data_IF_271840753549
#
_entry.id   IF_271840753549
#
_cell.length_a   1.000
_cell.length_b   1.000
_cell.length_c   1.000
_cell.angle_alpha   90.00
_cell.angle_beta   90.00
_cell.angle_gamma   90.00
#
_symmetry.space_group_name_H-M   'P 1'
#
loop_
_entity.id
_entity.type
_entity.pdbx_description
1 polymer ?
#
# COMPACT_ATOMS: atom_id res chain seq x y z
N UNK A 1 -13.16 -1.11 -44.42
CA UNK A 1 -12.66 -0.50 -42.87
C UNK A 1 -12.40 -1.38 -41.80
N UNK A 2 -11.56 -2.12 -41.11
CA UNK A 2 -11.29 -3.32 -40.57
C UNK A 2 -11.17 -2.38 -39.14
N UNK A 3 -11.39 -2.78 -37.89
CA UNK A 3 -11.57 -2.77 -36.78
C UNK A 3 -10.55 -2.93 -36.11
N UNK A 4 -9.48 -2.05 -35.97
CA UNK A 4 -8.22 -2.37 -35.05
C UNK A 4 -8.11 -1.97 -33.62
N UNK A 5 -9.53 -2.68 -33.27
CA UNK A 5 -9.62 -2.07 -31.67
C UNK A 5 -9.92 -3.47 -30.75
N UNK A 6 -8.83 -4.46 -31.31
CA UNK A 6 -9.17 -5.49 -30.39
C UNK A 6 -7.84 -5.45 -29.53
N UNK A 7 -6.42 -5.14 -30.20
CA UNK A 7 -5.12 -5.50 -29.73
C UNK A 7 -4.61 -4.82 -28.89
N UNK A 8 -5.01 -3.04 -28.75
CA UNK A 8 -4.30 -2.68 -27.65
C UNK A 8 -4.90 -2.71 -26.81
N UNK A 9 -6.39 -3.35 -26.46
CA UNK A 9 -6.87 -3.44 -25.46
C UNK A 9 -6.52 -4.33 -24.39
N UNK A 10 -6.01 -5.15 -24.93
CA UNK A 10 -5.52 -6.62 -24.17
C UNK A 10 -3.94 -6.10 -23.77
N UNK A 11 -2.96 -5.45 -24.42
CA UNK A 11 -2.04 -5.15 -24.06
C UNK A 11 -1.88 -4.20 -22.56
N UNK A 12 -2.93 -3.18 -22.96
CA UNK A 12 -3.40 -2.39 -21.48
C UNK A 12 -3.26 -3.14 -20.49
N UNK A 13 -4.25 -3.83 -20.87
CA UNK A 13 -5.35 -4.53 -19.57
C UNK A 13 -4.17 -5.81 -18.96
N UNK A 14 -2.99 -6.47 -19.50
CA UNK A 14 -2.03 -6.91 -19.06
C UNK A 14 -0.88 -6.15 -18.22
N UNK A 15 -0.72 -5.20 -18.76
CA UNK A 15 0.49 -3.97 -17.77
C UNK A 15 -0.38 -3.25 -16.72
N UNK A 16 -1.61 -3.07 -16.84
CA UNK A 16 -2.30 -2.95 -15.70
C UNK A 16 -2.40 -3.57 -14.83
N UNK A 17 -2.95 -5.13 -14.94
CA UNK A 17 -2.92 -6.55 -14.24
C UNK A 17 -1.72 -6.53 -13.60
N UNK A 18 -0.28 -6.47 -13.94
CA UNK A 18 1.31 -6.74 -13.83
C UNK A 18 1.62 -5.49 -12.70
N UNK A 19 1.01 -4.17 -13.16
CA UNK A 19 1.25 -3.23 -11.87
C UNK A 19 0.85 -3.33 -10.76
N UNK A 20 -0.76 -3.41 -11.06
CA UNK A 20 -1.57 -4.58 -9.70
C UNK A 20 -1.10 -5.42 -9.12
N UNK A 21 -0.47 -6.00 -9.41
CA UNK A 21 0.08 -7.37 -8.57
C UNK A 21 1.33 -7.27 -8.37
N UNK A 22 2.28 -6.18 -9.11
CA UNK A 22 3.61 -5.78 -8.38
C UNK A 22 2.95 -5.02 -7.32
N UNK A 23 2.28 -4.11 -7.06
CA UNK A 23 2.25 -3.15 -6.26
C UNK A 23 1.44 -4.14 -5.00
N UNK A 24 0.63 -4.84 -5.19
CA UNK A 24 0.26 -5.80 -4.24
C UNK A 24 1.03 -6.67 -3.36
N UNK A 25 1.87 -7.02 -4.14
CA UNK A 25 3.11 -8.03 -3.67
C UNK A 25 3.98 -6.86 -2.63
N UNK A 26 4.34 -6.01 -3.67
CA UNK A 26 5.17 -4.90 -2.43
C UNK A 26 4.28 -4.63 -1.10
N UNK A 27 2.81 -4.18 -0.78
CA UNK A 27 2.31 -3.74 0.04
C UNK A 27 2.23 -5.09 0.87
N UNK A 28 2.27 -6.52 0.78
CA UNK A 28 2.23 -7.55 1.27
C UNK A 28 3.40 -7.40 1.90
N UNK A 29 4.65 -6.92 1.14
CA UNK A 29 5.89 -7.30 2.12
C UNK A 29 5.77 -6.13 3.23
N UNK A 30 5.81 -4.93 3.01
CA UNK A 30 5.77 -3.87 3.44
C UNK A 30 4.74 -4.36 5.08
N UNK A 31 3.55 -4.60 4.85
CA UNK A 31 3.10 -5.16 5.95
C UNK A 31 3.30 -6.30 7.09
N UNK A 32 4.47 -7.34 6.23
CA UNK A 32 4.65 -8.22 6.81
C UNK A 32 6.31 -7.53 7.60
N UNK A 33 6.81 -6.90 7.26
CA UNK A 33 7.94 -5.71 7.67
C UNK A 33 7.45 -4.82 8.48
N UNK A 34 6.32 -4.68 8.55
CA UNK A 34 5.41 -3.96 10.42
C UNK A 34 5.11 -4.57 10.92
N UNK A 35 4.96 -5.69 10.76
CA UNK A 35 4.38 -6.76 11.74
C UNK A 35 5.63 -7.33 12.52
N UNK A 36 7.24 -7.62 11.68
CA UNK A 36 8.09 -8.04 12.31
C UNK A 36 8.70 -6.65 12.79
N UNK A 37 8.48 -5.47 12.40
CA UNK A 37 9.34 -4.09 13.64
C UNK A 37 8.56 -4.78 14.68
N UNK A 38 7.27 -4.75 15.11
CA UNK A 38 6.44 -4.50 16.55
C UNK A 38 7.13 -6.23 17.21
N UNK A 39 7.17 -7.17 16.76
CA UNK A 39 8.39 -8.34 17.27
C UNK A 39 9.33 -7.94 18.18
N UNK A 40 9.61 -7.40 17.08
CA UNK A 40 11.58 -6.79 17.70
C UNK A 40 11.20 -5.57 18.67
N UNK A 41 9.97 -4.62 18.34
CA UNK A 41 9.82 -3.73 19.75
C UNK A 41 9.93 -4.61 21.04
N UNK A 42 9.09 -6.02 20.95
CA UNK A 42 8.68 -6.58 21.85
C UNK A 42 9.73 -7.28 22.76
N UNK A 43 10.55 -7.99 22.00
CA UNK A 43 11.59 -8.62 22.20
C UNK A 43 12.91 -7.93 22.93
N UNK A 44 13.15 -6.31 23.02
CA UNK A 44 14.28 -6.00 22.90
C UNK A 44 14.01 -4.99 24.68
N UNK A 45 14.96 -4.43 24.80
CA UNK A 45 15.00 -3.34 26.27
C UNK A 45 14.14 -2.18 25.62
N UNK A 46 13.70 -1.34 26.68
CA UNK A 46 12.73 -0.18 26.07
C UNK A 46 13.64 1.08 24.78
N UNK A 47 14.69 1.28 25.32
CA UNK A 47 15.78 2.20 23.94
C UNK A 47 15.93 1.53 23.06
N UNK A 48 16.60 0.07 23.21
CA UNK A 48 17.02 -0.89 22.30
C UNK A 48 15.95 -0.94 21.16
N UNK A 49 14.95 -1.58 21.67
CA UNK A 49 13.51 -2.20 20.57
C UNK A 49 12.86 -0.67 20.18
N UNK A 50 12.62 0.17 20.39
CA UNK A 50 12.49 0.91 19.98
C UNK A 50 13.05 1.94 18.47
N UNK A 51 14.15 2.04 19.20
CA UNK A 51 15.77 2.07 18.11
C UNK A 51 15.34 1.05 16.87
N UNK A 52 15.52 -0.49 16.96
CA UNK A 52 15.07 -1.45 15.98
C UNK A 52 13.77 -1.23 15.38
N UNK A 53 12.80 -1.15 16.07
CA UNK A 53 11.26 -1.24 15.47
C UNK A 53 11.77 0.03 14.40
N UNK A 54 12.09 1.42 14.93
CA UNK A 54 12.29 2.35 14.02
C UNK A 54 13.00 2.06 12.72
N UNK A 55 14.01 1.57 12.39
CA UNK A 55 14.36 1.19 11.91
C UNK A 55 14.03 0.19 10.62
N UNK A 56 13.38 -0.83 11.09
CA UNK A 56 12.81 -1.72 10.34
C UNK A 56 11.53 -1.30 9.60
N UNK A 57 10.75 -0.29 10.70
CA UNK A 57 9.73 0.54 9.86
C UNK A 57 9.99 1.49 8.88
N UNK A 58 11.09 2.00 8.99
CA UNK A 58 11.38 2.84 7.58
C UNK A 58 11.34 1.72 6.26
N UNK A 59 11.91 0.86 6.44
CA UNK A 59 12.13 -0.01 5.16
C UNK A 59 10.61 -0.04 4.88
N UNK A 60 10.08 -0.89 5.82
CA UNK A 60 8.40 -0.98 5.72
C UNK A 60 7.78 0.31 4.84
N UNK A 61 8.01 1.42 5.12
CA UNK A 61 7.61 2.51 4.63
C UNK A 61 8.35 2.81 3.33
N UNK A 62 9.18 2.92 2.84
CA UNK A 62 9.71 2.73 1.63
C UNK A 62 9.05 1.73 0.84
N UNK A 63 9.32 0.61 1.11
CA UNK A 63 8.61 -0.69 0.35
C UNK A 63 6.95 0.01 0.33
N UNK A 64 6.21 0.27 0.90
CA UNK A 64 4.87 0.73 0.71
C UNK A 64 5.00 2.29 0.06
N UNK A 65 5.50 3.06 -0.49
CA UNK A 65 6.06 4.24 -0.84
C UNK A 65 6.36 3.84 -2.72
N UNK A 66 7.27 3.01 -2.28
CA UNK A 66 7.44 2.14 -4.07
C UNK A 66 6.08 1.23 -4.82
N UNK A 67 5.57 0.89 -3.62
CA UNK A 67 4.41 0.34 -4.44
C UNK A 67 2.90 1.32 -4.96
N UNK A 68 3.02 1.99 -3.89
CA UNK A 68 2.31 3.42 -4.45
C UNK A 68 2.30 3.63 -5.75
N UNK A 69 3.58 4.25 -6.41
CA UNK A 69 3.66 4.38 -7.64
C UNK A 69 3.30 3.37 -8.44
N UNK A 70 3.52 2.31 -8.30
CA UNK A 70 2.84 1.23 -9.10
C UNK A 70 1.60 1.21 -9.23
N UNK A 71 1.14 1.37 -8.01
CA UNK A 71 -0.51 1.86 -7.94
C UNK A 71 -1.18 2.82 -8.44
N UNK A 72 -0.17 3.82 -8.50
CA UNK A 72 -1.33 5.62 -9.19
C UNK A 72 -0.86 5.29 -10.44
N UNK A 73 0.17 4.61 -10.90
CA UNK A 73 0.34 4.25 -12.81
C UNK A 73 -0.84 2.99 -12.98
N UNK A 74 -0.99 2.38 -12.25
CA UNK A 74 -2.26 1.57 -12.82
C UNK A 74 -4.22 2.33 -12.56
N UNK A 75 -3.97 3.04 -11.67
CA UNK A 75 -4.98 4.07 -11.47
C UNK A 75 -5.26 5.22 -12.69
N UNK A 76 -3.74 5.49 -12.98
CA UNK A 76 -3.77 6.66 -13.89
C UNK A 76 -4.36 5.87 -15.53
N UNK A 77 -4.17 4.82 -15.13
CA UNK A 77 -4.37 3.88 -16.77
C UNK A 77 -5.86 3.71 -16.87
N UNK A 78 -6.27 3.48 -16.00
CA UNK A 78 -7.82 3.13 -15.89
C UNK A 78 -8.69 4.25 -15.69
N UNK A 79 -8.42 5.68 -15.11
CA UNK A 79 -8.80 6.87 -15.56
C UNK A 79 -8.77 7.14 -16.59
N UNK A 80 -8.08 7.03 -17.34
CA UNK A 80 -7.87 7.95 -18.97
C UNK A 80 -8.65 6.85 -19.58
N UNK A 81 -8.85 5.50 -19.53
CA UNK A 81 -9.37 4.49 -20.39
C UNK A 81 -10.89 4.63 -19.88
N UNK A 82 -11.35 5.64 -18.83
CA UNK A 82 -12.95 5.67 -18.17
C UNK A 82 -13.45 4.71 -17.78
N UNK A 83 -12.76 3.70 -17.20
CA UNK A 83 -13.18 2.46 -16.30
C UNK A 83 -12.63 2.64 -14.93
N UNK A 84 -12.13 3.53 -14.37
CA UNK A 84 -11.99 3.48 -12.33
C UNK A 84 -13.20 3.87 -12.08
N UNK A 85 -13.85 3.13 -11.52
CA UNK A 85 -14.75 2.88 -10.48
C UNK A 85 -14.38 3.73 -8.77
N UNK A 86 -15.88 4.07 -8.75
CA UNK A 86 -15.22 5.19 -7.79
C UNK A 86 -14.46 4.92 -5.90
N UNK A 87 -14.66 3.74 -6.33
CA UNK A 87 -13.85 3.14 -5.15
C UNK A 87 -12.53 3.15 -4.87
N UNK A 88 -12.17 3.43 -6.31
CA UNK A 88 -10.53 3.83 -6.39
C UNK A 88 -10.04 5.02 -5.42
N UNK A 89 -11.05 5.99 -5.55
CA UNK A 89 -11.15 7.14 -4.94
C UNK A 89 -10.52 7.35 -3.48
N UNK A 90 -11.93 6.47 -3.08
CA UNK A 90 -12.02 6.74 -1.40
C UNK A 90 -10.92 5.59 -0.89
N UNK A 91 -10.45 4.82 -1.49
CA UNK A 91 -9.24 4.10 -1.43
C UNK A 91 -8.13 5.01 -1.35
N UNK A 92 -7.65 5.41 -2.17
CA UNK A 92 -6.27 6.52 -2.18
C UNK A 92 -6.72 7.41 -1.22
N UNK A 93 -7.38 7.98 -0.67
CA UNK A 93 -7.78 8.91 0.41
C UNK A 93 -7.35 8.13 1.62
N UNK A 94 -7.94 7.07 2.00
CA UNK A 94 -7.44 6.37 3.18
C UNK A 94 -5.87 5.98 2.58
N UNK A 95 -5.15 5.93 1.70
CA UNK A 95 -3.80 5.36 1.44
C UNK A 95 -3.41 6.50 1.95
N UNK A 96 -4.05 7.77 1.24
CA UNK A 96 -3.04 9.11 1.35
C UNK A 96 -2.59 9.79 3.22
N UNK A 97 -3.80 9.01 4.05
CA UNK A 97 -4.05 9.24 5.39
C UNK A 97 -2.81 8.68 5.70
N UNK A 98 -2.69 7.29 5.54
CA UNK A 98 -2.42 6.70 6.30
C UNK A 98 -0.06 6.74 5.94
N UNK A 99 -0.17 7.10 4.60
CA UNK A 99 1.25 7.48 4.47
C UNK A 99 1.53 8.83 4.74
N UNK A 100 0.55 9.72 5.28
CA UNK A 100 0.94 10.84 5.77
C UNK A 100 1.03 10.80 7.31
N UNK A 101 0.49 9.94 8.13
CA UNK A 101 0.92 8.85 9.07
C UNK A 101 2.05 7.96 9.25
N UNK A 102 2.43 7.74 8.09
CA UNK A 102 3.82 6.83 7.99
C UNK A 102 5.05 7.44 7.13
N UNK A 103 4.72 8.64 7.15
CA UNK A 103 5.62 9.70 6.94
C UNK A 103 6.39 10.26 8.53
N UNK A 104 4.96 10.47 8.98
CA UNK A 104 5.55 11.70 10.37
C UNK A 104 6.12 10.68 10.95
N UNK A 105 5.65 9.35 11.54
CA UNK A 105 6.14 8.46 12.15
C UNK A 105 7.70 8.25 11.76
N UNK A 106 8.15 8.20 10.23
CA UNK A 106 9.22 7.81 9.92
C UNK A 106 10.15 9.41 10.30
N UNK A 107 9.59 10.25 10.29
CA UNK A 107 10.88 10.95 10.41
C UNK A 107 10.79 11.64 11.60
N UNK A 108 9.49 11.75 12.53
CA UNK A 108 9.27 12.41 13.82
C UNK A 108 10.43 11.88 15.21
N UNK A 109 11.22 12.33 15.60
CA UNK A 109 11.86 11.84 16.77
C UNK A 109 10.71 11.10 17.94
N UNK A 110 11.00 10.33 19.11
CA UNK A 110 10.58 9.23 19.85
C UNK A 110 9.35 9.79 20.49
N UNK A 111 9.05 11.15 20.60
CA UNK A 111 7.47 11.84 21.31
C UNK A 111 6.42 11.25 20.67
N UNK A 112 6.49 10.58 19.50
CA UNK A 112 5.49 10.41 18.56
C UNK A 112 5.37 8.48 18.37
N UNK A 113 6.84 7.97 18.81
CA UNK A 113 6.94 6.46 18.83
C UNK A 113 5.94 5.84 19.74
N UNK A 114 4.74 6.05 20.45
CA UNK A 114 3.93 5.59 21.74
C UNK A 114 3.02 4.25 21.08
N UNK A 115 3.37 3.25 22.08
CA UNK A 115 2.21 2.26 21.54
C UNK A 115 0.96 2.50 21.15
N UNK A 116 0.55 3.06 21.69
CA UNK A 116 -1.01 3.63 21.39
C UNK A 116 -1.20 4.08 19.75
N UNK A 117 0.22 4.71 19.51
CA UNK A 117 0.00 5.60 18.03
C UNK A 117 0.27 4.35 16.61
N UNK A 118 1.35 3.81 17.51
CA UNK A 118 2.25 2.51 16.44
C UNK A 118 0.51 1.47 16.38
N UNK A 119 -0.26 1.66 16.93
CA UNK A 119 -0.77 0.40 16.99
C UNK A 119 -2.34 1.15 15.78
N UNK A 120 -2.68 2.56 15.98
CA UNK A 120 -3.60 3.32 15.35
C UNK A 120 -2.94 3.09 13.90
N UNK A 121 -1.35 3.22 13.68
CA UNK A 121 -0.87 3.30 12.75
C UNK A 121 -1.16 2.03 11.52
N UNK A 122 -0.81 0.92 12.14
CA UNK A 122 -0.56 -0.54 12.19
C UNK A 122 -2.53 -0.71 11.31
N UNK A 123 -3.26 -0.33 12.57
CA UNK A 123 -5.02 -0.39 11.83
C UNK A 123 -5.34 0.02 10.41
N UNK A 124 -4.97 2.02 10.89
CA UNK A 124 -5.00 2.16 9.22
C UNK A 124 -4.30 1.00 8.04
N UNK A 125 -3.02 0.98 8.02
CA UNK A 125 -2.32 0.29 7.42
C UNK A 125 -3.07 -0.95 6.86
N UNK A 126 -3.85 -1.69 8.08
CA UNK A 126 -4.33 -3.01 7.20
C UNK A 126 -5.57 -2.83 7.11
N UNK A 127 -6.62 -1.66 7.25
CA UNK A 127 -7.51 -1.21 6.61
C UNK A 127 -7.21 -0.68 5.21
N UNK A 128 -6.52 -0.07 5.26
CA UNK A 128 -6.00 0.43 3.84
C UNK A 128 -6.22 -0.76 2.56
N UNK A 129 -4.97 -1.76 3.11
CA UNK A 129 -4.28 -2.97 2.53
C UNK A 129 -5.33 -3.75 2.08
N UNK A 130 -6.74 -3.87 3.45
CA UNK A 130 -7.62 -5.07 3.03
C UNK A 130 -8.44 -4.26 1.62
N UNK A 131 -8.60 -2.68 1.65
CA UNK A 131 -9.49 -2.20 0.98
C UNK A 131 -8.88 -2.16 -0.49
N UNK A 132 -7.33 -2.66 -0.33
CA UNK A 132 -6.13 -3.09 -1.67
C UNK A 132 -6.75 -3.92 -2.31
N UNK A 133 -6.79 -4.93 -1.40
CA UNK A 133 -7.35 -6.42 -1.91
C UNK A 133 -8.57 -6.41 -2.47
N UNK A 134 -9.33 -6.20 -1.71
CA UNK A 134 -11.21 -6.18 -2.24
C UNK A 134 -10.85 -6.01 -3.83
N UNK A 135 -10.14 -4.23 -3.65
CA UNK A 135 -10.20 -4.07 -5.17
C UNK A 135 -9.68 -4.95 -6.57
N UNK A 136 -7.93 -5.12 -5.99
CA UNK A 136 -7.71 -5.96 -6.92
C UNK A 136 -8.63 -7.35 -6.77
N UNK A 137 -8.61 -8.14 -5.91
CA UNK A 137 -9.73 -9.13 -6.31
C UNK A 137 -11.02 -9.01 -7.64
N UNK A 138 -12.30 -8.09 -7.17
CA UNK A 138 -12.96 -7.44 -7.92
C UNK A 138 -12.36 -7.19 -9.43
N UNK A 139 -11.41 -6.58 -9.44
CA UNK A 139 -10.69 -6.61 -10.92
C UNK A 139 -10.27 -7.90 -11.39
N UNK A 140 -9.89 -8.74 -10.97
CA UNK A 140 -9.45 -9.72 -10.98
C UNK A 140 -10.49 -10.88 -11.69
N UNK A 141 -11.79 -10.57 -11.19
CA UNK A 141 -12.72 -11.24 -11.36
C UNK A 141 -13.41 -11.97 -10.03
N UNK A 142 -12.74 -12.17 -9.10
CA UNK A 142 -12.88 -13.11 -7.83
C UNK A 142 -13.79 -12.42 -7.07
N UNK A 143 -13.90 -11.41 -6.81
CA UNK A 143 -15.41 -10.89 -6.44
C UNK A 143 -16.03 -10.64 -7.23
N UNK A 144 -17.77 -10.42 -7.25
CA UNK A 144 -18.55 -9.89 -7.35
C UNK A 144 -18.45 -8.24 -7.74
#
# INVERSE_FOLDING_TARGET
MLKWKGRGNLVLETIIYNLRTISLGLQIGALLIFVLSLIVLKQKSKTGGITGHGKIATWGYALAVLSIIYMLYSAYNLTISGRAPSVIYTHGLFGAVSLAFGFIFVINRWSWKTRRNMRIMLALWVLTFTGGVMIYLTFAGKLP
#
